data_IF_166165477441
#
_entry.id   IF_166165477441
#
_cell.length_a   1.000
_cell.length_b   1.000
_cell.length_c   1.000
_cell.angle_alpha   90.00
_cell.angle_beta   90.00
_cell.angle_gamma   90.00
#
_symmetry.space_group_name_H-M   'P 1'
#
loop_
_entity.id
_entity.type
_entity.pdbx_description
1 polymer ?
#
# COMPACT_ATOMS: atom_id res chain seq x y z
N UNK A 1 31.81 -62.38 -2.59
CA UNK A 1 30.58 -61.98 -2.00
C UNK A 1 30.70 -60.24 -2.41
N UNK A 2 30.24 -59.72 -3.76
CA UNK A 2 30.69 -58.10 -4.02
C UNK A 2 29.02 -57.27 -4.04
N UNK A 3 29.15 -56.49 -3.37
CA UNK A 3 27.66 -56.05 -3.48
C UNK A 3 27.55 -54.90 -4.53
N UNK A 4 26.91 -54.82 -5.36
CA UNK A 4 26.45 -53.85 -6.80
C UNK A 4 25.74 -53.30 -6.00
N UNK A 5 26.05 -51.89 -4.95
CA UNK A 5 25.66 -50.39 -5.13
C UNK A 5 24.95 -50.02 -6.84
N UNK A 6 23.43 -50.31 -6.79
CA UNK A 6 22.46 -49.53 -7.40
C UNK A 6 22.09 -48.18 -6.93
N UNK A 7 23.26 -47.28 -7.81
CA UNK A 7 22.47 -45.95 -7.29
C UNK A 7 21.25 -45.69 -7.87
N UNK A 8 19.81 -44.93 -7.45
CA UNK A 8 18.89 -44.44 -7.51
C UNK A 8 18.99 -43.51 -8.75
N UNK A 9 18.09 -43.86 -9.95
CA UNK A 9 18.05 -42.73 -11.41
C UNK A 9 17.31 -41.13 -10.66
N UNK A 10 17.50 -40.03 -11.31
CA UNK A 10 16.39 -39.24 -10.90
C UNK A 10 15.48 -38.95 -11.49
N UNK A 11 13.73 -38.94 -10.74
CA UNK A 11 12.91 -39.04 -11.49
C UNK A 11 12.77 -38.06 -11.99
N UNK A 12 12.38 -38.33 -13.38
CA UNK A 12 11.58 -37.64 -14.49
C UNK A 12 11.08 -36.50 -14.12
N UNK A 13 11.20 -35.20 -14.22
CA UNK A 13 10.37 -34.16 -13.69
C UNK A 13 9.07 -33.78 -14.87
N UNK A 14 8.29 -34.21 -14.64
CA UNK A 14 7.04 -33.49 -15.75
C UNK A 14 7.19 -32.39 -16.53
N UNK A 15 6.60 -32.66 -17.65
CA UNK A 15 6.80 -31.60 -18.82
C UNK A 15 6.18 -30.27 -18.92
N UNK A 16 7.12 -29.67 -18.72
CA UNK A 16 6.20 -27.88 -18.23
C UNK A 16 5.23 -27.80 -18.88
N UNK A 17 4.18 -28.33 -20.00
CA UNK A 17 3.01 -28.32 -20.77
C UNK A 17 1.84 -28.84 -19.81
N UNK A 18 2.43 -29.93 -18.60
CA UNK A 18 1.53 -30.47 -18.02
C UNK A 18 1.23 -29.74 -16.85
N UNK A 19 1.93 -29.07 -16.44
CA UNK A 19 2.34 -28.40 -15.21
C UNK A 19 1.55 -26.68 -15.55
N UNK A 20 1.44 -26.07 -16.82
CA UNK A 20 0.90 -24.94 -17.58
C UNK A 20 -1.08 -25.17 -18.09
N UNK A 21 -0.89 -26.69 -18.27
CA UNK A 21 -2.38 -27.04 -18.28
C UNK A 21 -2.97 -27.55 -16.80
N UNK A 22 -2.04 -27.64 -15.58
CA UNK A 22 -2.96 -27.66 -14.57
C UNK A 22 -3.28 -26.32 -13.84
N UNK A 23 -2.30 -24.97 -13.99
CA UNK A 23 -2.48 -23.82 -13.85
C UNK A 23 -4.06 -23.24 -14.40
N UNK A 24 -4.18 -23.62 -15.58
CA UNK A 24 -5.00 -22.89 -16.57
C UNK A 24 -6.92 -23.79 -15.79
N UNK A 25 -6.36 -25.18 -15.61
CA UNK A 25 -7.75 -25.60 -14.88
C UNK A 25 -7.70 -24.97 -13.68
N UNK A 26 -7.36 -25.03 -13.09
CA UNK A 26 -7.05 -24.22 -11.56
C UNK A 26 -8.09 -22.32 -11.63
N UNK A 27 -7.09 -21.89 -12.73
CA UNK A 27 -7.85 -20.64 -13.07
C UNK A 27 -9.36 -21.01 -13.57
N UNK A 28 -9.85 -21.87 -14.19
CA UNK A 28 -11.04 -21.76 -14.86
C UNK A 28 -11.82 -21.78 -13.66
N UNK A 29 -11.22 -22.75 -12.60
CA UNK A 29 -12.39 -23.25 -11.25
C UNK A 29 -12.22 -21.39 -10.45
N UNK A 30 -11.31 -21.28 -10.70
CA UNK A 30 -11.64 -19.97 -9.47
C UNK A 30 -12.35 -18.65 -10.56
N UNK A 31 -12.28 -18.33 -11.23
CA UNK A 31 -13.57 -17.81 -12.41
C UNK A 31 -14.64 -18.17 -12.21
N UNK A 32 -14.87 -19.33 -12.23
CA UNK A 32 -15.96 -20.02 -12.11
C UNK A 32 -16.83 -19.44 -10.89
N UNK A 33 -15.66 -20.29 -9.61
CA UNK A 33 -16.27 -19.32 -8.11
C UNK A 33 -16.21 -18.01 -7.73
N UNK A 34 -15.41 -17.20 -8.83
CA UNK A 34 -15.75 -15.73 -8.37
C UNK A 34 -16.93 -14.92 -8.82
N UNK A 35 -17.06 -15.86 -10.37
CA UNK A 35 -18.87 -15.33 -11.13
C UNK A 35 -20.04 -15.84 -9.75
N UNK A 36 -19.61 -16.29 -8.87
CA UNK A 36 -20.96 -17.03 -7.92
C UNK A 36 -20.52 -15.79 -7.24
N UNK A 37 -19.24 -14.98 -6.64
CA UNK A 37 -19.20 -14.32 -5.63
C UNK A 37 -19.68 -13.18 -6.33
N UNK A 38 -19.52 -12.40 -7.48
CA UNK A 38 -19.98 -11.13 -7.98
C UNK A 38 -21.57 -11.38 -7.97
N UNK A 39 -22.16 -12.46 -8.09
CA UNK A 39 -23.72 -12.55 -7.74
C UNK A 39 -24.27 -12.65 -6.60
N UNK A 40 -23.19 -12.28 -5.67
CA UNK A 40 -23.64 -12.43 -4.55
C UNK A 40 -24.10 -13.38 -3.45
N UNK A 41 -23.44 -14.71 -4.21
CA UNK A 41 -23.47 -15.94 -3.55
C UNK A 41 -22.09 -16.59 -2.97
N UNK A 42 -21.55 -16.00 -2.10
CA UNK A 42 -20.50 -16.40 -1.10
C UNK A 42 -20.52 -17.95 -0.95
N UNK A 43 -21.63 -18.53 -0.46
CA UNK A 43 -21.80 -20.29 -0.21
C UNK A 43 -21.61 -20.80 -1.70
N UNK A 44 -21.52 -20.67 -2.44
CA UNK A 44 -21.58 -21.24 -3.46
C UNK A 44 -20.25 -21.44 -4.18
N UNK A 45 -19.83 -20.34 -3.75
CA UNK A 45 -18.32 -19.94 -4.16
C UNK A 45 -17.43 -20.69 -3.47
N UNK A 46 -17.76 -20.64 -2.31
CA UNK A 46 -16.66 -21.54 -1.23
C UNK A 46 -16.59 -23.24 -1.32
N UNK A 47 -18.29 -23.58 -1.57
CA UNK A 47 -17.86 -24.95 -2.25
C UNK A 47 -17.39 -25.20 -3.39
N UNK A 48 -17.57 -24.57 -4.47
CA UNK A 48 -16.78 -24.54 -5.51
C UNK A 48 -15.27 -24.76 -5.45
N UNK A 49 -14.67 -23.76 -5.10
CA UNK A 49 -13.39 -24.13 -4.41
C UNK A 49 -12.81 -24.77 -3.36
N UNK A 50 -13.49 -25.15 -2.65
CA UNK A 50 -13.03 -26.62 -1.77
C UNK A 50 -13.06 -27.94 -2.97
N UNK A 51 -14.07 -27.73 -3.73
CA UNK A 51 -14.06 -28.62 -4.56
C UNK A 51 -13.35 -28.85 -5.37
N UNK A 52 -12.54 -27.87 -6.41
CA UNK A 52 -11.46 -27.34 -6.66
C UNK A 52 -9.84 -28.12 -6.24
N UNK A 53 -10.10 -27.96 -4.42
CA UNK A 53 -8.87 -28.26 -3.65
C UNK A 53 -9.34 -29.41 -4.04
N UNK A 54 -9.81 -29.94 -3.43
CA UNK A 54 -10.23 -31.45 -3.58
C UNK A 54 -9.41 -32.08 -5.29
N UNK A 55 -9.87 -31.48 -6.13
CA UNK A 55 -9.12 -31.98 -7.36
C UNK A 55 -7.67 -31.65 -7.44
N UNK A 56 -7.26 -30.47 -7.38
CA UNK A 56 -5.66 -29.84 -7.52
C UNK A 56 -4.88 -29.65 -6.49
N UNK A 57 -5.54 -29.93 -5.59
CA UNK A 57 -4.68 -30.01 -4.28
C UNK A 57 -4.48 -28.59 -3.59
N UNK A 58 -3.73 -29.05 -1.82
CA UNK A 58 -4.03 -27.39 -1.19
C UNK A 58 -2.70 -26.60 -2.04
N UNK A 59 -1.84 -27.49 -2.74
CA UNK A 59 -0.81 -26.57 -3.39
C UNK A 59 -0.57 -25.57 -4.07
N UNK A 60 -1.76 -24.85 -4.57
CA UNK A 60 -2.00 -24.14 -5.50
C UNK A 60 -2.48 -22.28 -4.93
N UNK A 61 -1.19 -21.97 -5.01
CA UNK A 61 -1.82 -20.47 -4.57
C UNK A 61 -2.39 -19.82 -4.86
N UNK A 62 -3.00 -19.64 -6.21
CA UNK A 62 -3.89 -18.61 -7.10
C UNK A 62 -5.33 -19.33 -6.31
N UNK A 63 -5.22 -20.75 -5.94
CA UNK A 63 -6.75 -21.11 -5.17
C UNK A 63 -6.78 -20.59 -4.08
N UNK A 64 -5.74 -20.57 -2.96
CA UNK A 64 -5.82 -19.78 -1.95
C UNK A 64 -6.21 -18.20 -1.92
N UNK A 65 -5.57 -18.04 -2.79
CA UNK A 65 -5.87 -16.16 -3.02
C UNK A 65 -7.42 -16.40 -3.80
N UNK A 66 -7.76 -16.71 -4.21
CA UNK A 66 -9.12 -17.10 -4.34
C UNK A 66 -10.20 -17.20 -3.39
N UNK A 67 -9.71 -18.24 -2.15
CA UNK A 67 -10.45 -18.33 -0.86
C UNK A 67 -10.67 -17.48 -0.38
N UNK A 68 -9.14 -16.75 -0.25
CA UNK A 68 -9.05 -15.45 0.59
C UNK A 68 -9.97 -14.27 0.18
N UNK A 69 -9.94 -14.36 -0.81
CA UNK A 69 -11.26 -12.89 -1.52
C UNK A 69 -12.49 -13.12 -1.42
N UNK A 70 -13.10 -14.77 -1.20
CA UNK A 70 -14.45 -14.93 -1.19
C UNK A 70 -14.77 -14.87 0.20
N UNK A 71 -13.83 -15.26 0.97
CA UNK A 71 -13.96 -15.17 2.87
C UNK A 71 -14.09 -13.46 2.68
N UNK A 72 -13.06 -13.12 2.86
CA UNK A 72 -13.13 -11.27 2.84
C UNK A 72 -14.22 -10.78 1.94
N UNK A 73 -14.51 -11.19 1.09
CA UNK A 73 -16.29 -10.47 0.37
C UNK A 73 -17.49 -10.68 1.36
N UNK A 74 -17.19 -12.59 1.57
CA UNK A 74 -17.98 -12.79 2.40
C UNK A 74 -18.46 -12.47 3.71
N UNK A 75 -17.79 -11.63 4.19
CA UNK A 75 -17.31 -10.93 5.89
C UNK A 75 -17.97 -9.41 5.80
N UNK A 76 -18.04 -8.66 4.39
CA UNK A 76 -18.28 -7.66 4.56
C UNK A 76 -20.12 -7.30 4.48
N UNK A 77 -21.00 -8.13 3.90
CA UNK A 77 -22.31 -7.76 4.71
C UNK A 77 -22.48 -8.44 5.55
N UNK A 78 -22.01 -9.32 6.72
CA UNK A 78 -22.30 -10.04 7.70
C UNK A 78 -22.66 -8.77 8.83
N UNK A 79 -23.74 -8.77 9.67
CA UNK A 79 -23.54 -7.85 10.64
C UNK A 79 -23.14 -8.08 12.13
N UNK A 80 -23.52 -9.77 12.28
CA UNK A 80 -22.73 -11.06 13.02
C UNK A 80 -21.16 -10.03 13.35
N UNK A 81 -20.47 -9.99 14.50
CA UNK A 81 -19.12 -9.95 14.53
C UNK A 81 -18.61 -11.35 14.61
N UNK A 82 -19.11 -12.11 15.61
CA UNK A 82 -18.51 -13.57 15.45
C UNK A 82 -18.37 -14.11 14.06
N UNK A 83 -19.71 -13.73 13.27
CA UNK A 83 -19.27 -15.26 11.99
C UNK A 83 -18.60 -13.85 11.21
N UNK A 84 -18.04 -12.09 11.15
CA UNK A 84 -17.57 -11.40 10.27
C UNK A 84 -15.71 -12.05 10.78
N UNK A 85 -15.44 -12.14 11.42
CA UNK A 85 -14.52 -12.69 12.43
C UNK A 85 -13.98 -13.62 12.13
N UNK A 86 -14.84 -14.96 11.60
CA UNK A 86 -14.47 -16.16 11.58
C UNK A 86 -13.96 -16.07 10.07
N UNK A 87 -14.67 -15.14 9.12
CA UNK A 87 -14.58 -14.78 7.80
C UNK A 87 -13.11 -14.11 7.25
N UNK A 88 -13.17 -13.15 8.57
CA UNK A 88 -11.36 -12.95 8.59
C UNK A 88 -10.32 -13.57 8.25
N UNK A 89 -10.33 -14.20 9.36
CA UNK A 89 -9.31 -15.30 10.24
C UNK A 89 -8.97 -16.42 9.08
N UNK A 90 -10.21 -16.72 8.84
CA UNK A 90 -10.20 -17.62 7.23
C UNK A 90 -9.45 -16.69 5.99
N UNK A 91 -9.97 -16.01 5.64
CA UNK A 91 -9.10 -15.04 4.60
C UNK A 91 -7.55 -14.71 4.79
N UNK A 92 -7.12 -14.44 6.00
CA UNK A 92 -5.96 -14.35 6.38
C UNK A 92 -4.95 -15.59 6.54
N UNK A 93 -5.72 -16.54 6.52
CA UNK A 93 -5.04 -18.11 6.83
C UNK A 93 -4.69 -18.85 5.61
N UNK A 94 -5.76 -18.44 4.46
CA UNK A 94 -5.81 -18.51 3.27
C UNK A 94 -4.35 -18.38 2.07
N UNK A 95 -4.63 -16.70 2.76
CA UNK A 95 -3.67 -15.59 2.31
C UNK A 95 -2.34 -15.63 2.99
N UNK A 96 -1.78 -15.97 3.84
CA UNK A 96 -0.39 -16.30 4.40
C UNK A 96 -0.21 -17.40 4.03
N UNK A 97 -0.62 -18.77 4.03
CA UNK A 97 -0.39 -20.47 3.47
C UNK A 97 -0.26 -19.89 1.84
N UNK A 98 -1.00 -18.88 0.92
CA UNK A 98 -0.53 -18.63 -0.70
C UNK A 98 0.86 -18.39 -0.39
N UNK A 99 1.35 -17.25 0.32
CA UNK A 99 2.76 -16.12 0.71
C UNK A 99 3.70 -17.34 0.71
N UNK A 100 3.46 -18.69 2.01
CA UNK A 100 4.15 -19.74 2.16
C UNK A 100 4.74 -20.49 0.82
N UNK A 101 3.90 -20.82 0.19
CA UNK A 101 3.94 -21.05 -1.06
C UNK A 101 4.66 -20.51 -2.41
N UNK A 102 4.34 -19.34 -2.29
CA UNK A 102 4.97 -18.74 -3.26
C UNK A 102 5.86 -16.94 -2.67
N UNK A 103 6.76 -17.14 -1.81
CA UNK A 103 7.25 -16.14 -1.13
C UNK A 103 7.65 -15.23 -1.83
N UNK A 104 8.15 -15.58 -3.13
CA UNK A 104 8.15 -14.76 -3.99
C UNK A 104 7.39 -13.66 -5.23
N UNK A 105 6.27 -13.75 -4.82
CA UNK A 105 4.84 -13.42 -4.98
C UNK A 105 4.65 -12.05 -4.38
N UNK A 106 4.85 -10.88 -5.62
CA UNK A 106 4.25 -9.75 -4.99
C UNK A 106 2.77 -9.33 -4.87
N UNK A 107 1.64 -9.71 -5.94
CA UNK A 107 0.49 -9.84 -5.96
C UNK A 107 0.01 -10.74 -4.36
N UNK A 108 0.49 -11.84 -4.56
CA UNK A 108 0.40 -12.44 -2.52
C UNK A 108 0.82 -11.70 -1.72
N UNK A 109 1.75 -11.01 -1.81
CA UNK A 109 2.63 -10.02 -0.34
C UNK A 109 1.21 -8.88 -0.06
N UNK A 110 0.88 -8.08 -1.82
CA UNK A 110 0.42 -7.17 -1.52
C UNK A 110 -1.67 -7.80 -0.77
N UNK A 111 -1.75 -8.86 -1.50
CA UNK A 111 -2.88 -9.15 -0.89
C UNK A 111 -3.05 -9.98 0.42
N UNK A 112 -2.07 -10.42 1.33
CA UNK A 112 -1.90 -10.60 2.67
C UNK A 112 -1.71 -9.24 2.90
N UNK A 113 -1.00 -8.24 2.89
CA UNK A 113 -0.99 -7.06 3.54
C UNK A 113 -2.35 -6.50 3.35
N UNK A 114 -2.89 -6.09 2.28
CA UNK A 114 -4.32 -5.62 2.56
C UNK A 114 -5.71 -5.98 3.18
N UNK A 115 -5.44 -7.56 3.51
CA UNK A 115 -6.17 -8.29 4.56
C UNK A 115 -5.49 -8.29 6.08
N UNK A 116 -4.70 -8.50 6.27
CA UNK A 116 -4.67 -7.81 7.67
C UNK A 116 -4.80 -5.93 7.48
N UNK A 117 -4.72 -5.06 7.03
CA UNK A 117 -4.87 -3.95 6.67
C UNK A 117 -6.74 -3.86 7.10
N UNK A 118 -7.32 -4.60 6.57
CA UNK A 118 -8.54 -4.78 6.91
C UNK A 118 -9.15 -5.13 7.86
N UNK A 119 -8.63 -6.19 8.67
CA UNK A 119 -8.74 -6.71 10.16
C UNK A 119 -8.07 -5.95 11.18
N UNK A 120 -7.05 -4.72 10.67
CA UNK A 120 -6.13 -3.88 11.82
C UNK A 120 -7.39 -2.82 12.75
N UNK A 121 -6.77 -2.99 14.24
CA UNK A 121 -7.46 -2.40 14.60
C UNK A 121 -6.95 -1.95 15.74
N UNK A 122 -5.83 -1.89 16.17
CA UNK A 122 -4.55 -1.57 16.98
C UNK A 122 -3.21 -0.94 16.02
N UNK A 123 -2.40 -0.24 16.70
CA UNK A 123 -0.73 0.09 15.90
C UNK A 123 -0.47 -0.54 16.18
N UNK A 124 -0.02 -2.38 16.99
CA UNK A 124 0.38 -3.43 16.18
C UNK A 124 0.00 -4.29 15.58
N UNK A 125 -1.14 -4.05 14.79
CA UNK A 125 -2.08 -4.67 13.57
C UNK A 125 -1.48 -3.66 12.64
N UNK A 126 -1.09 -2.71 12.70
CA UNK A 126 -0.86 -1.79 11.61
C UNK A 126 0.34 -1.68 11.43
N UNK A 127 1.55 -1.95 12.49
CA UNK A 127 2.88 -2.87 12.19
C UNK A 127 3.22 -3.94 11.49
N UNK A 128 2.44 -4.85 11.95
CA UNK A 128 2.51 -6.33 11.08
C UNK A 128 1.96 -5.72 9.55
N UNK A 129 1.17 -5.17 8.88
CA UNK A 129 0.78 -4.95 7.74
C UNK A 129 1.85 -4.37 6.89
N UNK A 130 2.79 -2.91 7.61
CA UNK A 130 4.05 -2.49 7.29
C UNK A 130 5.13 -3.29 7.00
N UNK A 131 5.32 -4.17 7.74
CA UNK A 131 6.24 -5.46 7.79
C UNK A 131 6.36 -6.65 6.45
N UNK A 132 4.81 -6.75 6.48
CA UNK A 132 4.26 -7.77 4.99
C UNK A 132 4.18 -6.79 3.87
N UNK A 133 4.31 -5.63 3.87
CA UNK A 133 4.34 -4.69 2.77
C UNK A 133 6.21 -4.41 2.46
N UNK A 134 6.74 -4.33 3.51
CA UNK A 134 8.45 -4.25 3.19
C UNK A 134 8.71 -5.71 3.14
N UNK A 135 8.36 -6.63 3.42
CA UNK A 135 8.64 -8.07 2.69
C UNK A 135 8.71 -8.47 1.28
N UNK A 136 7.18 -7.51 1.42
CA UNK A 136 7.03 -7.64 -0.51
C UNK A 136 8.01 -6.66 -1.13
N UNK A 137 8.25 -5.73 -0.67
CA UNK A 137 9.36 -4.97 -1.45
C UNK A 137 10.85 -5.74 -1.75
N UNK A 138 10.93 -6.15 -0.34
CA UNK A 138 12.67 -6.43 -0.76
C UNK A 138 12.77 -8.02 -1.80
N UNK A 139 11.04 -8.08 -2.40
CA UNK A 139 11.28 -9.30 -3.53
C UNK A 139 12.26 -8.49 -4.81
N UNK A 140 12.93 -8.88 -5.50
CA UNK A 140 13.82 -8.74 -6.04
C UNK A 140 13.05 -9.37 -7.47
N UNK A 141 13.67 -10.38 -7.82
CA UNK A 141 12.72 -11.22 -8.63
C UNK A 141 11.35 -11.47 -8.65
N UNK A 142 10.21 -11.25 -9.21
CA UNK A 142 9.10 -11.49 -8.87
C UNK A 142 8.63 -12.62 -9.51
N UNK A 143 8.14 -14.19 -9.18
CA UNK A 143 7.43 -14.89 -9.55
C UNK A 143 5.89 -14.43 -10.61
N UNK A 144 5.47 -13.10 -10.16
CA UNK A 144 4.29 -12.59 -10.61
C UNK A 144 4.38 -11.31 -11.68
N UNK A 145 3.38 -11.11 -12.34
CA UNK A 145 2.44 -11.17 -11.68
C UNK A 145 1.25 -12.26 -12.59
N UNK A 146 1.17 -12.86 -13.28
CA UNK A 146 0.22 -13.35 -14.09
C UNK A 146 -0.11 -14.29 -13.53
N UNK A 147 0.72 -15.69 -12.96
CA UNK A 147 -0.15 -17.37 -12.34
C UNK A 147 -0.79 -16.99 -10.48
N UNK A 148 -0.47 -16.14 -10.16
CA UNK A 148 -1.28 -15.82 -8.75
C UNK A 148 -2.16 -14.55 -8.80
N UNK A 149 -2.61 -13.80 -9.75
CA UNK A 149 -3.35 -12.64 -9.96
C UNK A 149 -5.17 -13.40 -10.43
N UNK A 150 -6.03 -12.83 -9.81
CA UNK A 150 -7.32 -12.86 -10.04
C UNK A 150 -7.88 -12.16 -11.02
N UNK A 151 -7.08 -11.02 -11.37
CA UNK A 151 -7.42 -10.09 -12.33
C UNK A 151 -6.68 -10.11 -13.50
N UNK A 152 -7.67 -10.16 -14.60
CA UNK A 152 -6.89 -9.90 -16.07
C UNK A 152 -7.10 -8.49 -16.50
N UNK A 153 -6.12 -7.58 -17.67
CA UNK A 153 -4.51 -8.61 -17.51
C UNK A 153 -4.45 -8.08 -15.80
N UNK A 154 -2.97 -8.97 -15.50
CA UNK A 154 -2.19 -8.40 -14.29
C UNK A 154 -1.62 -7.60 -14.42
N UNK A 155 -1.55 -7.14 -12.88
CA UNK A 155 -0.97 -5.58 -12.87
C UNK A 155 0.60 -5.61 -12.67
N UNK A 156 1.36 -5.05 -13.67
CA UNK A 156 2.72 -4.78 -13.70
C UNK A 156 3.15 -4.38 -12.44
N UNK A 157 4.64 -5.44 -11.84
CA UNK A 157 5.17 -5.40 -10.90
C UNK A 157 5.26 -4.09 -10.42
N UNK A 158 5.55 -2.99 -10.89
CA UNK A 158 6.06 -1.69 -10.59
C UNK A 158 4.70 -1.64 -10.07
N UNK A 159 3.24 -1.34 -10.65
CA UNK A 159 2.10 -0.98 -9.77
C UNK A 159 2.07 -1.84 -8.65
N UNK A 160 2.08 -3.08 -8.39
CA UNK A 160 2.04 -3.67 -7.31
C UNK A 160 3.38 -3.33 -5.99
N UNK A 161 4.19 -2.78 -6.65
CA UNK A 161 5.04 -2.09 -5.42
C UNK A 161 4.64 -1.01 -5.01
N UNK A 162 4.20 0.28 -5.90
CA UNK A 162 3.18 1.51 -5.80
C UNK A 162 2.06 1.08 -5.02
N UNK A 163 1.25 -0.27 -4.66
CA UNK A 163 0.40 -0.19 -4.33
C UNK A 163 0.55 -0.81 -2.88
N UNK A 164 1.82 -1.48 -2.90
CA UNK A 164 2.47 -1.83 -0.97
C UNK A 164 3.20 -0.72 -0.78
N UNK A 165 3.53 0.47 -1.22
CA UNK A 165 4.20 1.43 -0.63
C UNK A 165 2.93 2.37 -0.35
N UNK A 166 1.82 2.41 -1.02
CA UNK A 166 0.67 3.22 -0.97
C UNK A 166 0.22 2.49 0.60
N UNK A 167 -0.29 1.07 0.68
CA UNK A 167 -0.50 0.42 1.86
C UNK A 167 0.48 1.24 2.93
N UNK A 168 1.57 0.92 3.08
CA UNK A 168 2.57 1.50 3.94
C UNK A 168 2.00 2.69 4.19
N UNK A 169 1.50 3.76 3.57
CA UNK A 169 1.12 5.45 3.88
C UNK A 169 0.01 5.12 4.66
N UNK A 170 -0.86 4.55 3.81
CA UNK A 170 -2.31 4.02 4.80
C UNK A 170 -2.24 3.48 6.15
N UNK A 171 -1.42 2.51 6.82
CA UNK A 171 -1.12 2.19 7.98
C UNK A 171 -0.45 2.78 8.66
N UNK A 172 0.35 3.52 8.16
CA UNK A 172 1.07 5.12 9.13
C UNK A 172 0.11 5.75 9.62
N UNK A 173 -1.04 6.58 8.63
CA UNK A 173 -1.65 7.55 8.76
C UNK A 173 -3.15 6.79 9.80
N UNK A 174 -2.89 5.34 9.96
CA UNK A 174 -4.38 4.98 10.52
C UNK A 174 -3.60 4.61 11.83
N UNK A 175 -2.66 4.44 12.06
CA UNK A 175 -1.61 4.33 13.29
C UNK A 175 -1.30 5.62 14.26
N UNK A 176 -1.44 6.57 13.39
CA UNK A 176 -1.14 7.91 13.92
C UNK A 176 -2.76 8.51 14.71
N UNK A 177 -3.46 8.15 13.32
CA UNK A 177 -4.93 8.44 13.96
C UNK A 177 -5.79 7.75 15.08
N UNK A 178 -5.21 6.22 15.16
CA UNK A 178 -5.23 5.77 16.49
C UNK A 178 -5.00 6.47 17.56
N UNK A 179 -3.35 6.35 17.61
CA UNK A 179 -2.71 7.00 18.58
C UNK A 179 -3.11 8.04 19.25
N UNK A 180 -3.43 9.21 18.54
CA UNK A 180 -4.52 10.31 18.42
C UNK A 180 -5.55 10.41 19.31
N UNK A 181 -6.47 9.36 18.95
CA UNK A 181 -7.69 9.03 19.30
C UNK A 181 -7.56 8.49 21.06
N UNK A 182 -6.34 7.87 21.22
CA UNK A 182 -6.57 7.01 22.14
C UNK A 182 -6.00 8.00 23.28
N UNK A 183 -5.34 9.36 22.86
CA UNK A 183 -4.86 10.79 23.58
C UNK A 183 -5.72 11.31 23.78
N UNK A 184 -6.70 11.84 22.99
CA UNK A 184 -7.92 12.66 23.21
C UNK A 184 -9.23 12.19 23.79
N UNK A 185 -8.98 10.62 23.90
CA UNK A 185 -10.15 10.05 24.81
C UNK A 185 -10.14 10.09 25.97
N UNK A 186 -9.56 10.67 26.60
CA UNK A 186 -9.92 11.25 28.13
C UNK A 186 -9.94 12.55 28.29
N UNK A 187 -11.14 13.46 27.91
CA UNK A 187 -11.33 14.24 28.61
C UNK A 187 -11.96 13.89 29.89
N UNK A 188 -11.09 14.46 30.63
CA UNK A 188 -10.91 15.76 31.63
C UNK A 188 -9.50 15.87 32.27
N UNK A 189 -8.48 15.39 31.92
CA UNK A 189 -7.00 15.77 32.63
C UNK A 189 -6.06 15.17 31.52
N UNK A 190 -5.81 16.16 30.31
CA UNK A 190 -4.45 16.30 29.93
C UNK A 190 -3.98 17.96 29.98
N UNK A 191 -3.51 18.10 31.14
CA UNK A 191 -3.13 19.54 31.37
C UNK A 191 -1.92 18.94 31.92
N UNK A 192 -0.68 17.86 30.75
CA UNK A 192 0.42 18.04 31.24
C UNK A 192 1.16 16.95 30.59
N UNK A 193 1.58 18.22 29.15
CA UNK A 193 2.67 17.33 28.07
C UNK A 193 3.44 18.89 28.52
N UNK A 194 3.68 19.51 29.27
CA UNK A 194 4.76 20.54 29.15
C UNK A 194 6.14 19.52 29.28
N UNK A 195 6.95 19.61 28.14
CA UNK A 195 8.17 19.29 27.77
C UNK A 195 8.94 19.75 29.27
N UNK A 196 9.46 19.79 30.53
CA UNK A 196 9.91 20.56 31.51
C UNK A 196 10.93 19.75 32.34
N UNK A 197 12.14 19.59 32.36
CA UNK A 197 13.01 18.78 32.54
C UNK A 197 13.48 19.46 33.94
N UNK A 198 12.99 19.38 34.80
CA UNK A 198 13.70 19.90 36.14
C UNK A 198 13.60 20.87 36.96
N UNK A 199 13.52 21.47 38.30
CA UNK A 199 13.08 22.04 39.02
C UNK A 199 13.16 23.51 39.51
N UNK A 200 11.73 23.75 40.26
CA UNK A 200 12.75 24.68 42.00
C UNK A 200 11.18 25.25 42.18
N UNK A 201 11.04 25.08 43.75
CA UNK A 201 10.77 25.89 44.60
C UNK A 201 9.12 26.20 45.07
N UNK A 202 8.16 25.97 45.75
CA UNK A 202 7.04 25.70 46.80
C UNK A 202 6.43 27.45 47.04
N UNK A 203 5.23 27.58 46.44
CA UNK A 203 4.40 28.81 46.93
C UNK A 203 2.98 28.71 47.08
N UNK A 204 2.76 28.25 48.03
CA UNK A 204 1.37 27.87 48.30
C UNK A 204 0.29 29.23 48.43
N UNK A 205 -0.84 29.16 48.54
CA UNK A 205 -2.52 30.28 48.79
C UNK A 205 -2.63 30.86 47.31
N UNK A 206 -3.85 31.30 47.57
CA UNK A 206 -5.10 30.61 48.29
C UNK A 206 -6.37 30.51 47.20
N UNK A 207 -7.52 29.60 47.75
CA UNK A 207 -8.21 29.29 47.01
C UNK A 207 -9.51 30.26 46.65
N UNK A 208 -10.22 30.66 45.58
CA UNK A 208 -11.01 31.54 45.22
C UNK A 208 -12.37 31.22 44.58
N UNK A 209 -13.30 30.48 45.13
CA UNK A 209 -14.82 30.35 44.25
C UNK A 209 -14.99 29.97 43.35
N UNK A 210 -15.63 28.89 42.44
CA UNK A 210 -16.87 28.38 42.00
C UNK A 210 -17.99 29.88 42.44
N UNK A 211 -19.77 29.40 41.63
CA UNK A 211 -19.47 28.40 40.16
C UNK A 211 -20.42 29.02 39.61
N UNK A 212 -20.77 28.76 38.29
CA UNK A 212 -21.72 29.33 37.30
C UNK A 212 -21.71 30.29 36.04
N UNK A 213 -22.02 29.17 34.59
CA UNK A 213 -22.61 30.05 33.61
C UNK A 213 -22.44 29.59 32.32
N UNK A 214 -23.61 28.70 31.95
CA UNK A 214 -23.53 28.34 30.74
C UNK A 214 -24.30 29.17 29.68
N UNK A 215 -23.66 29.53 28.37
CA UNK A 215 -24.27 30.03 27.25
C UNK A 215 -22.54 30.26 25.82
N UNK A 216 -23.29 29.24 25.12
CA UNK A 216 -23.16 29.43 23.11
C UNK A 216 -21.52 30.68 23.34
N UNK A 217 -20.60 29.90 22.59
CA UNK A 217 -19.67 29.94 21.61
C UNK A 217 -19.86 31.50 21.27
N UNK A 218 -19.33 32.70 21.62
CA UNK A 218 -19.25 33.84 20.66
C UNK A 218 -17.71 34.42 21.07
N UNK A 219 -16.85 34.11 19.69
CA UNK A 219 -15.54 34.30 19.89
C UNK A 219 -15.24 35.77 20.46
N UNK A 220 -14.41 36.54 21.22
CA UNK A 220 -14.31 37.21 22.14
C UNK A 220 -13.34 38.46 21.05
N UNK A 221 -13.73 39.99 21.30
CA UNK A 221 -13.07 40.41 20.21
C UNK A 221 -11.49 40.66 20.68
N UNK A 222 -10.83 40.11 21.57
CA UNK A 222 -9.58 39.40 21.71
C UNK A 222 -9.09 38.40 21.19
N UNK A 223 -9.63 37.36 20.58
CA UNK A 223 -9.47 36.10 20.50
C UNK A 223 -9.07 37.14 18.79
N UNK A 224 -10.13 37.48 18.10
CA UNK A 224 -10.13 38.57 16.96
C UNK A 224 -9.07 39.17 16.95
N UNK A 225 -8.64 39.90 18.15
CA UNK A 225 -7.17 40.60 17.57
C UNK A 225 -5.32 39.97 17.59
N UNK A 226 -6.12 38.44 18.15
CA UNK A 226 -4.94 38.13 18.66
C UNK A 226 -4.56 37.08 16.83
N UNK A 227 -5.81 36.56 16.47
CA UNK A 227 -5.76 36.04 14.99
C UNK A 227 -4.98 37.11 13.67
N UNK A 228 -5.72 38.48 13.87
CA UNK A 228 -5.28 38.98 13.21
C UNK A 228 -3.81 39.72 13.16
N UNK A 229 -3.45 39.68 14.31
CA UNK A 229 -1.70 39.45 14.43
C UNK A 229 -1.08 38.21 13.98
N UNK A 230 -1.59 37.12 14.30
CA UNK A 230 -0.74 36.05 13.85
C UNK A 230 -0.66 36.25 12.72
N UNK A 231 -2.22 36.36 11.86
CA UNK A 231 -2.34 36.84 9.75
C UNK A 231 -1.02 37.51 9.75
N UNK A 232 -1.33 38.78 9.96
CA UNK A 232 -0.07 39.87 9.94
C UNK A 232 1.18 39.27 10.04
N UNK A 233 1.53 38.49 11.12
CA UNK A 233 2.86 37.95 11.25
C UNK A 233 3.17 37.13 10.27
N UNK A 234 2.29 36.17 10.07
CA UNK A 234 2.12 35.05 8.91
C UNK A 234 2.27 35.77 7.57
N UNK A 235 1.22 37.15 7.14
CA UNK A 235 1.67 37.64 5.39
C UNK A 235 3.27 37.87 5.57
N UNK A 236 3.95 38.95 6.58
CA UNK A 236 5.27 39.30 6.50
C UNK A 236 6.55 38.35 6.62
N UNK A 237 6.12 37.30 6.80
CA UNK A 237 7.08 36.31 6.39
C UNK A 237 7.09 35.00 5.18
N UNK A 238 5.77 35.94 4.69
CA UNK A 238 5.57 34.85 3.28
C UNK A 238 6.39 36.37 2.28
N UNK A 239 6.20 37.35 3.07
CA UNK A 239 6.48 38.41 2.13
C UNK A 239 8.13 38.57 2.11
N UNK A 240 8.97 38.08 3.56
CA UNK A 240 10.16 38.16 3.40
C UNK A 240 11.09 37.35 2.89
N UNK A 241 10.07 36.09 2.47
CA UNK A 241 10.52 35.10 1.61
C UNK A 241 10.43 35.18 -0.39
N UNK A 242 9.44 36.18 -0.20
CA UNK A 242 9.11 36.37 -1.85
C UNK A 242 9.88 37.67 -2.24
N UNK A 243 11.10 37.59 -1.76
CA UNK A 243 12.62 38.51 -2.43
C UNK A 243 13.57 38.06 -3.14
N UNK A 244 13.02 38.42 -4.82
CA UNK A 244 13.71 37.60 -5.80
C UNK A 244 15.31 37.36 -5.68
N UNK A 245 15.94 36.45 -5.37
CA UNK A 245 17.39 36.21 -5.98
C UNK A 245 17.78 36.08 -7.09
N UNK A 246 17.76 37.56 -8.00
CA UNK A 246 18.17 37.41 -9.28
C UNK A 246 19.27 38.42 -9.52
N UNK A 247 20.72 38.48 -8.80
CA UNK A 247 21.83 39.38 -9.74
C UNK A 247 22.08 39.21 -11.15
N UNK A 248 21.37 39.98 -12.22
CA UNK A 248 21.73 40.72 -13.24
C UNK A 248 22.39 42.26 -13.13
N UNK A 249 23.96 42.44 -13.71
CA UNK A 249 24.38 43.44 -13.81
C UNK A 249 25.58 42.70 -14.72
N UNK A 250 25.55 43.05 -16.18
CA UNK A 250 25.57 43.75 -17.11
C UNK A 250 26.77 44.70 -17.19
N UNK A 251 27.53 44.37 -18.38
CA UNK A 251 28.77 45.65 -18.92
C UNK A 251 28.56 45.38 -20.84
N UNK A 252 28.02 46.65 -21.09
CA UNK A 252 27.90 46.94 -22.21
C UNK A 252 29.05 47.50 -22.90
N UNK A 253 29.46 46.71 -24.37
CA UNK A 253 29.24 48.02 -25.81
C UNK A 253 29.78 47.05 -27.09
N UNK A 254 29.16 47.95 -28.18
CA UNK A 254 29.34 47.64 -29.16
C UNK A 254 30.48 48.25 -30.44
N UNK A 255 30.33 48.03 -31.76
CA UNK A 255 29.91 46.61 -32.88
C UNK A 255 30.98 47.56 -34.16
N UNK A 256 30.95 46.37 -34.62
CA UNK A 256 31.37 46.54 -36.45
C UNK A 256 31.20 45.11 -36.83
N UNK A 257 30.91 45.42 -38.57
CA UNK A 257 31.73 44.80 -39.70
C UNK A 257 31.91 43.43 -39.91
N UNK A 258 31.66 42.46 -40.65
CA UNK A 258 31.64 42.70 -41.99
C UNK A 258 31.35 40.92 -42.82
N UNK A 259 30.82 40.84 -43.54
CA UNK A 259 30.50 39.80 -44.92
C UNK A 259 32.06 38.86 -44.84
N UNK A 260 31.71 37.23 -44.63
CA UNK A 260 32.22 36.96 -46.01
C UNK A 260 32.00 35.71 -46.29
N UNK A 261 31.31 35.14 -47.85
CA UNK A 261 31.44 33.82 -48.33
C UNK A 261 30.99 32.31 -47.43
N UNK A 262 30.16 31.56 -48.49
CA UNK A 262 30.56 29.94 -48.43
C UNK A 262 31.03 29.88 -49.91
N UNK A 263 31.72 29.07 -50.60
CA UNK A 263 31.11 27.76 -49.70
C UNK A 263 32.15 26.03 -50.37
N UNK A 264 31.84 24.94 -49.84
CA UNK A 264 32.33 24.34 -50.29
C UNK A 264 31.29 22.74 -49.42
N UNK A 265 30.67 22.26 -51.03
CA UNK A 265 30.88 20.48 -52.03
C UNK A 265 31.58 19.79 -51.33
N UNK A 266 31.28 18.48 -51.22
CA UNK A 266 30.30 17.71 -52.62
C UNK A 266 30.03 16.85 -51.61
N UNK A 267 28.52 15.96 -51.35
CA UNK A 267 28.13 14.91 -52.82
C UNK A 267 28.73 13.79 -52.77
N UNK A 268 27.90 12.65 -52.15
CA UNK A 268 27.08 12.33 -53.52
C UNK A 268 26.24 10.59 -52.76
N UNK A 269 25.30 11.10 -52.80
CA UNK A 269 24.35 10.49 -53.63
C UNK A 269 24.45 8.68 -54.09
N UNK A 270 23.42 7.59 -53.95
CA UNK A 270 22.36 7.93 -54.19
C UNK A 270 21.54 6.58 -54.09
N UNK A 271 20.05 6.80 -53.37
CA UNK A 271 19.12 6.76 -54.60
C UNK A 271 18.53 5.41 -55.24
N UNK A 272 17.50 4.66 -53.88
CA UNK A 272 16.29 4.10 -55.12
C UNK A 272 16.45 3.21 -56.15
N UNK A 273 15.63 2.18 -56.39
CA UNK A 273 14.97 1.44 -56.96
C UNK A 273 14.48 -0.19 -57.04
N UNK A 274 13.50 -0.37 -56.47
CA UNK A 274 11.69 -0.90 -57.30
C UNK A 274 11.95 -1.82 -57.77
N UNK A 275 10.93 -2.54 -57.44
CA UNK A 275 10.15 -3.92 -57.84
C UNK A 275 10.75 -4.85 -58.45
N UNK A 276 10.59 -6.38 -58.01
CA UNK A 276 8.61 -6.55 -58.80
C UNK A 276 8.12 -7.48 -57.86
#
# INVERSE_FOLDING_TARGET
>A
MGRKNRNPAPNPTPPRAAAAGGIAAVRADCDKALAYLQRGNPSKALRLLRDAVARHGEGSPLLLRAQGTVHSRAAAPLNDPAARARHHRAALQAARRAVELAPDSLELAHFHALLLYEAASGNRDYEDVIAECERGLRIEVPSDPAPHCLRLPAPGPDQLRDDLRNLIQKANLASISTWVKALGGTDDKLGFFRLADEPLELQPLPAAHRPIGIKKATKTPEERRKEIEVQVAAMRLVEQHQLPHNPAVAASSPPLSEEDEAPCSSCQSGVKLRRS
#
